data_IF_811097566368
#
_entry.id   IF_811097566368
#
_cell.length_a   1.000
_cell.length_b   1.000
_cell.length_c   1.000
_cell.angle_alpha   90.00
_cell.angle_beta   90.00
_cell.angle_gamma   90.00
#
_symmetry.space_group_name_H-M   'P 1'
#
loop_
_entity.id
_entity.type
_entity.pdbx_description
1 polymer ?
#
# COMPACT_ATOMS: atom_id res chain seq x y z
N UNK A 1 -5.33 21.51 -11.17
CA UNK A 1 -6.60 21.90 -9.93
C UNK A 1 -6.29 23.00 -9.20
N UNK A 2 -5.06 22.68 -8.06
CA UNK A 2 -4.58 24.44 -7.32
C UNK A 2 -4.56 25.36 -8.43
N UNK A 3 -3.79 25.35 -9.12
CA UNK A 3 -4.10 26.64 -10.06
C UNK A 3 -5.39 27.45 -10.23
N UNK A 4 -6.05 26.81 -10.81
CA UNK A 4 -7.68 27.11 -10.76
C UNK A 4 -8.22 27.71 -9.58
N UNK A 5 -8.08 26.54 -8.50
CA UNK A 5 -8.61 27.37 -7.28
C UNK A 5 -7.99 28.93 -6.58
N UNK A 6 -6.67 28.92 -6.76
CA UNK A 6 -5.79 29.88 -6.32
C UNK A 6 -6.12 31.19 -7.24
N UNK A 7 -6.60 30.72 -8.54
CA UNK A 7 -7.06 31.87 -9.37
C UNK A 7 -8.30 32.50 -9.05
N UNK A 8 -9.08 31.75 -8.31
CA UNK A 8 -10.71 31.82 -8.20
C UNK A 8 -10.84 32.49 -6.84
N UNK A 9 -10.23 32.16 -6.07
CA UNK A 9 -10.03 32.75 -4.23
C UNK A 9 -9.26 34.42 -4.61
N UNK A 10 -8.14 34.39 -5.61
CA UNK A 10 -7.86 35.49 -5.93
C UNK A 10 -8.86 36.67 -6.59
N UNK A 11 -9.71 36.18 -7.69
CA UNK A 11 -10.29 37.00 -8.36
C UNK A 11 -11.76 37.28 -6.90
N UNK A 12 -11.96 36.30 -6.20
CA UNK A 12 -13.11 36.28 -4.87
C UNK A 12 -12.18 37.78 -4.09
N UNK A 13 -11.40 37.86 -4.05
CA UNK A 13 -10.89 38.98 -3.17
C UNK A 13 -9.77 40.49 -4.01
N UNK A 14 -10.24 40.26 -5.44
CA UNK A 14 -9.93 41.33 -6.52
C UNK A 14 -8.45 41.41 -7.19
N UNK A 15 -8.11 40.48 -6.85
CA UNK A 15 -6.77 40.28 -7.43
C UNK A 15 -6.68 39.78 -8.94
N UNK A 16 -6.38 41.25 -9.30
CA UNK A 16 -6.78 40.32 -11.25
C UNK A 16 -5.38 39.43 -11.45
N UNK A 17 -5.97 38.63 -12.45
CA UNK A 17 -5.17 37.41 -13.18
C UNK A 17 -4.02 38.10 -13.93
N UNK A 18 -3.39 39.20 -13.81
CA UNK A 18 -2.15 40.39 -14.39
C UNK A 18 -1.41 40.20 -13.43
N UNK A 19 -2.01 40.63 -11.95
CA UNK A 19 -0.98 40.62 -10.85
C UNK A 19 -0.49 39.04 -10.21
N UNK A 20 -1.56 38.01 -10.28
CA UNK A 20 -1.69 37.15 -9.72
C UNK A 20 -1.49 35.89 -10.83
N UNK A 21 -0.59 35.19 -11.11
CA UNK A 21 -0.89 33.97 -12.20
C UNK A 21 -1.04 32.48 -11.71
N UNK A 22 -0.94 32.30 -10.37
CA UNK A 22 -0.50 30.94 -9.56
C UNK A 22 0.50 30.05 -10.40
N UNK A 23 1.76 30.15 -10.71
CA UNK A 23 2.56 29.59 -11.91
C UNK A 23 3.09 28.65 -10.91
N UNK A 24 3.81 28.14 -11.63
CA UNK A 24 4.18 26.45 -11.14
C UNK A 24 5.95 27.26 -9.68
N UNK A 25 6.19 28.27 -10.31
CA UNK A 25 7.20 28.92 -9.12
C UNK A 25 7.03 29.20 -7.99
N UNK A 26 5.59 29.91 -7.87
CA UNK A 26 5.01 30.59 -6.77
C UNK A 26 4.22 29.38 -5.76
N UNK A 27 4.28 28.14 -6.31
CA UNK A 27 3.70 27.25 -5.54
C UNK A 27 5.00 26.46 -4.96
N UNK A 28 5.87 26.40 -4.96
CA UNK A 28 6.61 25.87 -3.67
C UNK A 28 7.05 26.58 -2.61
N UNK A 29 7.28 28.18 -2.99
CA UNK A 29 7.31 29.01 -1.66
C UNK A 29 6.21 28.91 -1.03
N UNK A 30 4.79 29.12 -1.65
CA UNK A 30 3.20 28.95 -0.88
C UNK A 30 3.39 28.00 0.25
N UNK A 31 3.26 26.65 -0.50
CA UNK A 31 2.92 25.71 0.61
C UNK A 31 4.04 25.91 1.85
N UNK A 32 5.77 25.98 1.51
CA UNK A 32 6.46 26.42 2.39
C UNK A 32 6.45 27.46 3.62
N UNK A 33 6.02 28.83 2.84
CA UNK A 33 4.94 29.95 4.35
C UNK A 33 3.92 29.23 4.84
N UNK A 34 3.56 28.87 4.24
CA UNK A 34 1.78 27.98 4.89
C UNK A 34 2.11 26.72 5.71
N UNK A 35 3.43 26.33 5.63
CA UNK A 35 3.89 25.08 6.58
C UNK A 35 3.08 23.74 6.24
N UNK A 36 2.56 24.19 4.42
CA UNK A 36 1.37 23.17 4.10
C UNK A 36 2.59 22.44 3.00
N UNK A 37 2.01 21.06 3.12
CA UNK A 37 2.96 19.60 2.49
C UNK A 37 1.59 18.94 1.84
N UNK A 38 1.71 18.82 0.18
CA UNK A 38 0.80 17.73 -0.56
C UNK A 38 1.42 16.59 0.14
N UNK A 39 0.32 16.08 0.92
CA UNK A 39 0.62 14.45 1.58
C UNK A 39 -0.65 13.76 0.32
N UNK A 40 0.07 12.70 0.10
CA UNK A 40 -0.62 11.63 -0.66
C UNK A 40 -1.64 11.08 1.10
N UNK A 41 -2.95 10.76 0.77
CA UNK A 41 -4.06 10.43 1.66
C UNK A 41 -3.27 9.57 2.05
N UNK A 42 -2.91 8.93 3.16
CA UNK A 42 -3.01 7.42 3.76
C UNK A 42 -3.76 6.73 3.67
N UNK A 43 -3.65 5.65 3.61
CA UNK A 43 -5.30 4.87 3.22
C UNK A 43 -6.01 4.34 4.83
N UNK A 44 -7.21 4.66 4.02
CA UNK A 44 -8.21 5.15 4.58
C UNK A 44 -8.58 4.35 6.32
N UNK A 45 -7.37 3.37 6.64
CA UNK A 45 -8.15 2.08 7.26
C UNK A 45 -6.72 2.15 8.58
N UNK A 46 -5.80 2.74 8.34
CA UNK A 46 -4.62 2.94 9.40
C UNK A 46 -4.99 3.49 10.55
N UNK A 47 -5.13 2.28 11.31
CA UNK A 47 -5.46 3.08 13.18
C UNK A 47 -3.68 3.67 13.49
N UNK A 48 -3.87 4.38 14.59
CA UNK A 48 -2.75 4.56 15.09
C UNK A 48 -1.76 3.82 15.11
N UNK A 49 -0.78 3.60 15.65
CA UNK A 49 0.29 3.00 16.34
C UNK A 49 -0.06 2.40 17.69
N UNK A 50 -0.31 3.69 18.19
CA UNK A 50 -0.41 3.09 19.87
C UNK A 50 -1.87 2.25 19.71
N UNK A 51 -3.07 2.69 19.17
CA UNK A 51 -3.98 1.73 19.31
C UNK A 51 -3.73 0.55 18.84
N UNK A 52 -2.63 0.22 17.67
CA UNK A 52 -2.62 -1.20 17.27
C UNK A 52 -1.64 -1.50 17.59
N UNK A 53 -0.90 -1.35 19.19
CA UNK A 53 -0.14 -1.93 20.11
C UNK A 53 -0.87 -2.64 20.91
N UNK A 54 -1.86 -2.15 21.56
CA UNK A 54 -3.11 -2.33 22.17
C UNK A 54 -3.87 -3.33 21.79
N UNK A 55 -3.99 -3.48 20.82
CA UNK A 55 -5.37 -4.40 20.07
C UNK A 55 -4.12 -5.78 19.88
N UNK A 56 -2.91 -5.44 19.20
CA UNK A 56 -1.89 -6.92 19.28
C UNK A 56 -1.94 -7.38 20.20
N UNK A 57 -1.64 -6.49 21.87
CA UNK A 57 -1.22 -6.92 22.99
C UNK A 57 -2.41 -8.09 23.76
N UNK A 58 -3.66 -7.33 23.49
CA UNK A 58 -4.84 -8.42 23.78
C UNK A 58 -5.04 -9.52 22.84
N UNK A 59 -5.01 -9.26 21.99
CA UNK A 59 -5.48 -10.57 20.99
C UNK A 59 -5.07 -12.05 21.21
N UNK A 60 -3.56 -12.43 21.76
CA UNK A 60 -3.41 -13.34 21.75
C UNK A 60 -4.27 -13.90 23.12
N UNK A 61 -4.63 -13.32 23.97
CA UNK A 61 -5.33 -14.11 25.13
C UNK A 61 -6.79 -14.20 24.94
N UNK A 62 -7.45 -13.14 23.96
CA UNK A 62 -8.51 -13.58 23.53
C UNK A 62 -8.82 -14.63 22.63
N UNK A 63 -7.49 -14.98 21.90
CA UNK A 63 -7.56 -16.35 20.80
C UNK A 63 -7.39 -17.73 21.70
N UNK A 64 -6.61 -17.50 22.77
CA UNK A 64 -6.56 -18.52 24.31
C UNK A 64 -7.91 -18.67 24.55
N UNK A 65 -8.71 -18.09 24.98
CA UNK A 65 -9.30 -17.94 25.70
C UNK A 65 -10.74 -18.84 24.71
N UNK A 66 -10.57 -18.47 23.64
CA UNK A 66 -11.97 -19.00 22.85
C UNK A 66 -11.51 -20.30 22.13
N UNK A 67 -9.80 -20.70 21.95
CA UNK A 67 -10.17 -21.74 22.02
C UNK A 67 -10.45 -23.04 23.12
N UNK A 68 -9.60 -22.41 24.02
CA UNK A 68 -10.57 -23.30 25.59
C UNK A 68 -11.98 -23.61 25.47
N UNK A 69 -12.70 -22.43 25.23
CA UNK A 69 -14.39 -22.31 25.01
C UNK A 69 -14.51 -23.02 23.87
N UNK A 70 -14.51 -23.49 22.93
CA UNK A 70 -14.45 -24.50 22.19
C UNK A 70 -14.17 -25.44 21.58
N UNK A 71 -12.90 -26.17 22.80
CA UNK A 71 -12.37 -27.28 22.92
C UNK A 71 -11.35 -27.47 21.61
N UNK A 72 -11.10 -26.25 20.73
CA UNK A 72 -10.05 -26.24 19.89
C UNK A 72 -8.47 -26.54 20.29
N UNK A 73 -8.44 -27.79 19.55
CA UNK A 73 -6.68 -28.32 19.99
C UNK A 73 -6.12 -28.08 19.07
N UNK A 74 -6.04 -26.86 17.68
CA UNK A 74 -5.02 -26.60 16.74
C UNK A 74 -5.43 -25.71 16.14
N UNK A 75 -4.87 -24.53 16.09
CA UNK A 75 -5.16 -23.04 15.16
C UNK A 75 -4.80 -22.83 14.26
N UNK A 76 -4.68 -23.13 13.00
CA UNK A 76 -4.03 -22.66 11.80
C UNK A 76 -4.34 -21.05 11.56
N UNK A 77 -3.29 -21.09 11.22
CA UNK A 77 -2.93 -19.59 10.26
C UNK A 77 -3.12 -19.06 9.20
N UNK A 78 -3.37 -19.28 7.95
CA UNK A 78 -3.78 -18.90 6.30
C UNK A 78 -3.74 -17.29 5.95
N UNK A 79 -2.62 -17.44 5.41
CA UNK A 79 -2.19 -16.38 4.80
C UNK A 79 -1.85 -15.68 3.40
N UNK A 80 -2.50 -14.88 1.82
CA UNK A 80 -2.57 -14.68 1.03
C UNK A 80 -1.57 -13.90 1.07
N UNK A 81 0.29 -13.99 0.46
CA UNK A 81 0.89 -13.46 0.26
C UNK A 81 1.31 -13.41 -1.23
N UNK A 82 1.45 -12.00 -2.05
CA UNK A 82 1.84 -11.79 -3.44
C UNK A 82 3.55 -12.27 -3.42
N UNK A 83 3.89 -12.51 -4.25
CA UNK A 83 5.51 -13.45 -4.50
C UNK A 83 5.03 -12.80 -5.99
N UNK A 84 6.23 -11.71 -6.29
CA UNK A 84 7.52 -11.00 -7.60
C UNK A 84 8.00 -11.70 -8.16
N UNK A 85 7.80 -11.77 -9.42
CA UNK A 85 8.81 -12.63 -10.39
C UNK A 85 10.56 -11.29 -10.28
N UNK A 86 9.96 -9.87 -9.84
CA UNK A 86 11.26 -9.00 -10.10
C UNK A 86 11.12 -8.30 -9.01
N UNK A 87 11.37 -7.93 -8.00
CA UNK A 87 11.64 -6.86 -6.97
C UNK A 87 12.85 -5.69 -6.84
N UNK A 88 12.21 -4.57 -8.16
CA UNK A 88 13.03 -3.72 -8.72
C UNK A 88 12.58 -2.34 -7.64
N UNK A 89 13.37 -1.41 -6.73
CA UNK A 89 13.29 -0.13 -6.21
C UNK A 89 12.78 0.74 -6.77
N UNK A 90 11.50 1.29 -6.80
CA UNK A 90 11.46 2.28 -7.60
C UNK A 90 12.02 3.66 -7.44
N UNK A 91 12.69 3.73 -6.02
CA UNK A 91 12.67 4.70 -5.49
C UNK A 91 14.40 4.67 -4.97
N UNK A 92 15.57 4.81 -5.29
CA UNK A 92 16.70 5.46 -4.82
C UNK A 92 17.12 6.34 -4.32
N UNK A 93 16.97 6.48 -2.75
CA UNK A 93 17.50 7.58 -1.90
C UNK A 93 18.77 7.62 -1.84
N UNK A 94 19.61 8.51 -2.80
CA UNK A 94 20.75 8.78 -3.09
C UNK A 94 21.36 10.10 -2.56
N UNK A 95 22.65 10.27 -2.41
CA UNK A 95 22.77 12.13 -1.60
C UNK A 95 23.04 12.52 -3.13
N UNK A 96 22.89 13.51 -3.08
CA UNK A 96 22.71 14.40 -4.31
C UNK A 96 23.95 14.38 -4.96
N UNK A 97 24.31 14.27 -6.35
CA UNK A 97 25.43 13.60 -7.16
C UNK A 97 25.63 12.62 -7.17
N UNK A 98 24.87 11.49 -6.75
CA UNK A 98 25.59 10.04 -7.07
C UNK A 98 25.20 9.80 -8.07
N UNK A 99 26.21 9.35 -8.70
CA UNK A 99 25.94 8.00 -10.03
C UNK A 99 24.64 7.19 -10.26
N UNK A 100 24.14 7.83 -11.04
CA UNK A 100 22.81 6.62 -11.80
C UNK A 100 22.79 5.42 -12.08
N UNK A 101 22.58 3.92 -11.29
CA UNK A 101 23.26 2.85 -12.42
C UNK A 101 21.70 2.53 -12.56
N UNK A 102 21.51 2.73 -14.19
CA UNK A 102 20.54 1.62 -14.73
C UNK A 102 20.49 0.08 -14.72
N UNK A 103 19.49 -0.26 -13.53
CA UNK A 103 18.91 -1.47 -13.64
C UNK A 103 17.82 -2.02 -14.76
N UNK A 104 18.55 -3.08 -15.61
CA UNK A 104 17.20 -3.63 -16.68
C UNK A 104 16.22 -4.58 -15.97
N UNK A 105 15.07 -3.94 -16.21
CA UNK A 105 13.69 -4.73 -15.95
C UNK A 105 13.53 -5.78 -16.73
N UNK A 106 13.01 -6.70 -17.00
CA UNK A 106 12.58 -7.59 -17.99
C UNK A 106 10.71 -7.30 -18.35
N UNK A 107 10.79 -6.14 -17.50
CA UNK A 107 9.08 -5.70 -17.82
C UNK A 107 8.08 -6.38 -16.90
N UNK A 108 8.79 -7.80 -16.03
CA UNK A 108 7.77 -8.21 -15.19
C UNK A 108 7.62 -8.04 -13.69
N UNK A 109 7.72 -6.29 -13.66
CA UNK A 109 7.65 -6.21 -11.92
C UNK A 109 6.15 -6.25 -11.96
N UNK A 110 4.95 -6.18 -12.69
CA UNK A 110 3.46 -6.47 -11.99
C UNK A 110 3.07 -7.61 -12.21
N UNK A 111 4.02 -9.01 -12.94
CA UNK A 111 3.71 -10.28 -12.91
C UNK A 111 4.12 -10.77 -11.28
N UNK A 112 2.77 -11.40 -10.63
CA UNK A 112 3.15 -12.18 -9.35
C UNK A 112 2.21 -13.51 -9.38
N UNK A 113 3.10 -14.53 -8.85
CA UNK A 113 2.32 -15.72 -8.10
C UNK A 113 1.69 -14.96 -6.87
N UNK A 114 0.83 -15.95 -6.59
CA UNK A 114 0.47 -15.93 -5.34
C UNK A 114 0.67 -17.03 -4.58
N UNK A 115 1.39 -16.71 -3.52
CA UNK A 115 1.87 -18.08 -2.22
C UNK A 115 0.65 -17.84 -1.18
N UNK A 116 0.61 -18.88 -1.16
CA UNK A 116 -0.39 -19.12 0.11
C UNK A 116 0.54 -19.95 1.33
N UNK A 117 0.42 -19.43 2.15
CA UNK A 117 1.03 -19.76 3.69
C UNK A 117 -0.07 -20.62 4.77
N UNK A 118 0.83 -21.53 5.39
CA UNK A 118 0.04 -22.23 5.98
C UNK A 118 0.54 -22.39 7.20
N UNK A 119 0.71 -22.30 8.84
CA UNK A 119 1.14 -22.38 9.82
C UNK A 119 0.29 -22.96 10.81
N UNK A 120 0.63 -23.83 11.99
CA UNK A 120 -0.57 -23.75 13.29
C UNK A 120 0.09 -23.20 14.45
N UNK A 121 -0.67 -23.32 15.72
CA UNK A 121 -0.31 -23.26 17.01
C UNK A 121 0.91 -23.35 17.57
N UNK A 122 1.58 -24.47 17.17
CA UNK A 122 2.31 -25.25 17.61
C UNK A 122 3.70 -24.66 16.80
N UNK A 123 3.87 -23.75 16.03
CA UNK A 123 4.84 -22.88 14.93
C UNK A 123 4.97 -23.93 14.08
N UNK A 124 4.42 -25.23 13.57
CA UNK A 124 4.60 -25.63 12.33
C UNK A 124 4.39 -25.16 11.09
N UNK A 125 5.14 -24.78 9.96
CA UNK A 125 5.24 -24.48 8.67
C UNK A 125 4.75 -25.66 7.71
N UNK A 126 3.94 -25.41 7.21
CA UNK A 126 3.39 -26.13 5.90
C UNK A 126 4.22 -25.86 4.53
N UNK A 127 4.05 -26.76 3.81
CA UNK A 127 4.55 -26.23 2.56
C UNK A 127 3.64 -25.10 1.72
N UNK A 128 4.04 -24.31 1.22
CA UNK A 128 3.46 -23.09 0.80
C UNK A 128 2.96 -23.72 -0.91
N UNK A 129 1.60 -23.13 -1.37
CA UNK A 129 0.89 -23.04 -2.31
C UNK A 129 1.00 -22.56 -3.55
N UNK A 130 1.33 -22.42 -4.50
CA UNK A 130 1.14 -21.36 -5.43
C UNK A 130 0.21 -21.59 -6.39
N UNK A 131 -0.47 -20.38 -6.38
CA UNK A 131 -1.72 -19.90 -7.11
C UNK A 131 -1.20 -19.12 -8.34
N UNK A 132 -1.16 -19.83 -9.81
CA UNK A 132 -1.37 -18.94 -10.74
C UNK A 132 -2.43 -18.90 -11.07
N UNK A 133 -2.64 -17.80 -11.17
CA UNK A 133 -4.04 -17.12 -12.30
C UNK A 133 -3.81 -17.52 -13.94
N UNK A 134 -4.72 -18.31 -14.12
CA UNK A 134 -4.79 -19.03 -15.43
C UNK A 134 -5.82 -17.92 -16.49
N UNK A 135 -5.29 -17.33 -17.80
CA UNK A 135 -5.33 -16.48 -18.41
C UNK A 135 -6.33 -16.76 -19.17
N UNK A 136 -6.53 -18.50 -19.40
CA UNK A 136 -7.64 -18.62 -20.30
C UNK A 136 -9.01 -19.29 -19.17
N UNK A 137 -10.21 -18.64 -19.70
CA UNK A 137 -11.76 -19.32 -19.05
C UNK A 137 -11.78 -20.96 -19.53
N UNK A 138 -11.83 -21.42 -18.39
CA UNK A 138 -12.15 -22.78 -18.61
C UNK A 138 -13.33 -22.76 -19.52
N UNK A 139 -13.60 -23.18 -21.05
CA UNK A 139 -14.95 -23.00 -21.43
C UNK A 139 -15.73 -24.21 -20.37
N UNK A 140 -16.90 -23.79 -20.00
CA UNK A 140 -17.59 -24.96 -19.45
C UNK A 140 -18.42 -25.91 -20.36
N UNK A 141 -17.84 -26.92 -20.07
CA UNK A 141 -18.30 -28.15 -20.56
C UNK A 141 -20.14 -28.29 -20.22
N UNK A 142 -20.56 -27.99 -20.95
CA UNK A 142 -22.23 -28.24 -20.83
C UNK A 142 -22.61 -29.67 -20.68
N UNK A 143 -22.78 -30.33 -19.60
CA UNK A 143 -23.61 -31.48 -19.53
C UNK A 143 -24.96 -31.52 -20.47
N UNK A 144 -24.96 -32.26 -21.38
CA UNK A 144 -26.25 -32.95 -22.16
C UNK A 144 -27.48 -33.24 -21.27
#
# INVERSE_FOLDING_TARGET
>A
MLTRKSLQIASEIGVSAKVFTASWTWWPPFFLSAQARLRMRAHQGQISLAENRTKAAAFPSEIQQRTGDLGVDVVYSADQTPLFFEHIPTKTIAAEGTQTVWVRSAGKTKKRVTCMLLGDSFGNKYNPFLICKTMTPVKKETEN
#
